data_IF_344170672159
#
_entry.id   IF_344170672159
#
_cell.length_a   1.000
_cell.length_b   1.000
_cell.length_c   1.000
_cell.angle_alpha   90.00
_cell.angle_beta   90.00
_cell.angle_gamma   90.00
#
_symmetry.space_group_name_H-M   'P 1'
#
loop_
_entity.id
_entity.type
_entity.pdbx_description
1 polymer ?
#
# COMPACT_ATOMS: atom_id res chain seq x y z
N UNK A 1 -17.11 -13.11 -4.61
CA UNK A 1 -16.78 -12.26 -3.83
C UNK A 1 -15.62 -12.50 -3.90
N UNK A 2 -14.65 -11.56 -4.62
CA UNK A 2 -13.09 -11.51 -5.02
C UNK A 2 -13.09 -10.67 -3.24
N UNK A 3 -11.83 -11.73 -2.25
CA UNK A 3 -11.79 -10.81 -1.16
C UNK A 3 -10.61 -9.89 -1.36
N UNK A 4 -10.38 -9.19 -0.75
CA UNK A 4 -8.94 -8.25 -1.15
C UNK A 4 -8.01 -8.01 0.45
N UNK A 5 -6.93 -8.07 0.19
CA UNK A 5 -5.87 -8.27 1.30
C UNK A 5 -5.61 -6.97 1.48
N UNK A 6 -5.66 -6.65 3.07
CA UNK A 6 -5.25 -5.12 3.59
C UNK A 6 -3.35 -5.30 3.80
N UNK A 7 -2.57 -4.19 3.52
CA UNK A 7 -1.41 -4.60 4.14
C UNK A 7 -1.15 -2.99 5.16
N UNK A 8 -0.86 -3.15 6.00
CA UNK A 8 -0.70 -2.30 7.07
C UNK A 8 0.71 -1.62 6.74
N UNK A 9 1.02 -0.59 5.65
CA UNK A 9 2.47 -0.23 5.72
C UNK A 9 2.99 1.40 6.42
N UNK A 10 3.91 0.98 6.62
CA UNK A 10 4.35 2.16 7.36
C UNK A 10 6.13 3.03 6.65
N UNK A 11 6.07 3.24 5.68
CA UNK A 11 7.08 4.20 5.58
C UNK A 11 7.61 5.04 5.89
N UNK A 12 9.35 5.21 6.19
CA UNK A 12 9.81 6.42 6.80
C UNK A 12 10.95 6.78 5.76
N UNK A 13 10.01 8.66 5.67
CA UNK A 13 10.74 9.17 4.55
C UNK A 13 12.24 9.93 5.24
N UNK A 14 13.11 10.68 4.16
CA UNK A 14 14.31 11.25 5.06
C UNK A 14 14.46 12.51 5.88
N UNK A 15 13.60 12.92 5.42
CA UNK A 15 12.88 14.16 6.24
C UNK A 15 12.02 13.50 8.18
N UNK A 16 12.15 12.19 8.39
CA UNK A 16 11.78 11.57 9.33
C UNK A 16 10.66 11.60 9.49
N UNK A 17 9.64 12.37 8.53
CA UNK A 17 8.12 11.95 8.73
C UNK A 17 7.92 10.59 8.14
N UNK A 18 6.48 9.96 8.76
CA UNK A 18 5.96 8.71 8.50
C UNK A 18 4.64 8.68 7.41
N UNK A 19 4.88 8.21 6.75
CA UNK A 19 3.53 8.03 6.07
C UNK A 19 3.05 6.66 6.02
N UNK A 20 2.09 6.47 6.41
CA UNK A 20 0.89 5.35 6.72
C UNK A 20 -0.09 5.34 5.55
N UNK A 21 0.13 3.93 5.46
CA UNK A 21 -1.27 3.95 4.14
C UNK A 21 -1.16 1.96 3.62
N UNK A 22 -2.23 1.77 3.78
CA UNK A 22 -2.60 0.54 3.53
C UNK A 22 -2.41 0.03 1.68
N UNK A 23 -1.51 -1.41 1.65
CA UNK A 23 -1.45 -1.51 0.10
C UNK A 23 -2.78 -2.35 -0.02
N UNK A 24 -4.13 -2.30 -0.74
CA UNK A 24 -4.75 -3.90 -0.74
C UNK A 24 -4.17 -4.63 -2.20
N UNK A 25 -4.22 -5.82 -2.21
CA UNK A 25 -4.14 -6.96 -3.38
C UNK A 25 -5.35 -8.00 -3.48
N UNK A 26 -5.76 -8.62 -4.30
CA UNK A 26 -6.45 -9.71 -4.27
C UNK A 26 -5.90 -10.83 -3.75
N UNK A 27 -4.91 -10.88 -3.36
CA UNK A 27 -3.79 -12.08 -3.03
C UNK A 27 -2.83 -11.84 -1.85
N UNK A 28 -2.85 -12.42 -0.97
CA UNK A 28 -2.31 -12.52 0.56
C UNK A 28 -0.63 -12.48 0.39
N UNK A 29 0.45 -11.92 -0.62
CA UNK A 29 1.18 -11.53 -1.21
C UNK A 29 1.88 -10.57 -0.62
N UNK A 30 2.77 -10.55 0.64
CA UNK A 30 3.48 -9.72 1.46
C UNK A 30 4.50 -8.81 0.53
N UNK A 31 5.42 -9.96 -0.28
CA UNK A 31 6.13 -9.71 -0.86
C UNK A 31 5.83 -8.68 -2.01
N UNK A 32 4.97 -8.96 -3.59
CA UNK A 32 3.73 -7.78 -3.69
C UNK A 32 3.34 -6.64 -3.32
N UNK A 33 2.93 -6.73 -2.01
CA UNK A 33 2.58 -5.70 -1.23
C UNK A 33 4.10 -4.86 -1.24
N UNK A 34 5.03 -4.99 -0.38
CA UNK A 34 6.28 -4.27 -0.60
C UNK A 34 6.66 -3.71 -1.62
N UNK A 35 6.89 -4.43 -2.93
CA UNK A 35 7.11 -3.78 -4.56
C UNK A 35 6.39 -2.89 -4.68
N UNK A 36 4.83 -2.94 -4.53
CA UNK A 36 4.10 -1.84 -4.87
C UNK A 36 3.90 -0.98 -4.14
N UNK A 37 4.35 -1.01 -2.61
CA UNK A 37 4.35 0.05 -1.99
C UNK A 37 5.34 0.92 -1.80
N UNK A 38 6.21 0.30 -2.08
CA UNK A 38 7.63 1.05 -2.99
C UNK A 38 7.67 1.55 -4.29
N UNK A 39 6.88 1.01 -5.36
CA UNK A 39 6.26 1.76 -6.03
C UNK A 39 5.51 2.84 -6.43
N UNK A 40 4.25 2.46 -5.66
CA UNK A 40 3.90 4.01 -5.23
C UNK A 40 4.09 5.09 -4.72
N UNK A 41 5.65 4.69 -3.77
CA UNK A 41 5.66 6.08 -3.04
C UNK A 41 7.17 6.51 -4.14
N UNK A 42 7.61 5.69 -4.89
CA UNK A 42 8.14 6.70 -6.10
C UNK A 42 7.10 7.48 -6.63
N UNK A 43 5.92 7.20 -7.54
CA UNK A 43 4.91 7.87 -7.88
C UNK A 43 4.46 8.84 -7.36
N UNK A 44 4.48 8.87 -5.34
CA UNK A 44 4.20 10.09 -5.13
C UNK A 44 5.64 11.18 -4.86
N UNK A 45 6.46 11.31 -5.85
CA UNK A 45 8.09 11.52 -5.10
C UNK A 45 8.75 11.41 -4.41
N UNK A 46 8.06 10.03 -3.35
CA UNK A 46 8.98 9.91 -2.14
C UNK A 46 9.86 8.84 -2.54
N UNK A 47 10.46 9.28 -3.47
CA UNK A 47 11.85 7.89 -4.07
C UNK A 47 12.50 7.35 -2.30
N UNK A 48 12.81 8.08 -1.70
CA UNK A 48 13.73 8.16 -0.71
C UNK A 48 13.29 7.79 0.53
N UNK A 49 11.78 7.38 0.84
CA UNK A 49 11.09 6.45 1.47
C UNK A 49 11.53 5.37 2.00
N UNK A 50 11.88 4.99 2.79
CA UNK A 50 12.37 3.43 2.94
C UNK A 50 11.28 2.69 3.97
N UNK A 51 10.39 1.54 3.06
CA UNK A 51 9.49 0.38 3.72
C UNK A 51 10.45 -1.20 3.50
N UNK A 52 10.06 -1.64 4.57
CA UNK A 52 10.67 -2.72 4.87
C UNK A 52 9.77 -3.85 4.84
N UNK A 53 9.67 -4.91 4.86
CA UNK A 53 9.25 -6.12 5.49
C UNK A 53 8.66 -5.92 6.88
N UNK A 54 9.35 -5.56 7.78
CA UNK A 54 9.28 -5.28 9.00
C UNK A 54 8.29 -4.75 9.22
N UNK A 55 7.59 -3.24 8.41
CA UNK A 55 6.83 -2.36 8.57
C UNK A 55 5.66 -2.62 7.20
N UNK A 56 5.48 -3.55 6.73
CA UNK A 56 4.46 -4.10 5.96
C UNK A 56 3.87 -5.63 5.87
N UNK A 57 2.47 -5.14 6.80
CA UNK A 57 2.26 -6.26 7.48
C UNK A 57 0.47 -6.54 6.62
N UNK A 58 0.41 -8.06 6.43
CA UNK A 58 -1.41 -8.28 6.51
C UNK A 58 -2.17 -7.66 7.86
N UNK A 59 -2.75 -7.21 7.28
CA UNK A 59 -3.97 -6.66 8.64
C UNK A 59 -5.39 -7.36 8.69
N UNK A 60 -6.02 -7.54 7.46
CA UNK A 60 -7.24 -8.22 7.39
C UNK A 60 -7.77 -8.40 5.87
N UNK A 61 -8.94 -8.58 5.74
CA UNK A 61 -9.53 -9.18 4.49
C UNK A 61 -10.22 -8.64 4.59
N UNK A 62 -10.82 -7.46 3.00
CA UNK A 62 -11.74 -7.23 2.99
C UNK A 62 -12.60 -7.28 1.89
N UNK A 63 -14.38 -7.01 1.56
CA UNK A 63 -14.43 -6.61 0.50
C UNK A 63 -13.94 -5.63 0.23
N UNK A 64 -13.41 -5.15 -0.83
CA UNK A 64 -13.04 -3.76 -2.01
C UNK A 64 -14.53 -3.50 -2.34
N UNK A 65 -14.18 -1.94 -2.20
CA UNK A 65 -15.19 -1.39 -2.73
C UNK A 65 -15.22 -1.17 -4.42
N UNK A 66 -15.98 -1.14 -4.97
CA UNK A 66 -16.03 -0.59 -6.69
C UNK A 66 -14.90 0.37 -7.18
N UNK A 67 -14.59 1.17 -6.33
CA UNK A 67 -13.41 2.00 -6.69
C UNK A 67 -11.55 1.22 -6.24
N UNK A 68 -11.76 0.77 -5.33
CA UNK A 68 -10.64 -0.07 -5.17
C UNK A 68 -10.64 -1.47 -6.27
N UNK A 69 -11.58 -1.69 -6.42
CA UNK A 69 -11.59 -2.94 -7.57
C UNK A 69 -11.20 -2.39 -8.94
N UNK A 70 -11.62 -1.35 -9.20
CA UNK A 70 -11.29 -1.03 -10.30
C UNK A 70 -9.60 -0.42 -10.56
N UNK A 71 -9.05 0.34 -9.49
CA UNK A 71 -7.59 0.88 -8.95
C UNK A 71 -6.95 -0.94 -9.28
N UNK A 72 -7.65 -1.87 -8.32
CA UNK A 72 -6.76 -3.29 -8.60
C UNK A 72 -6.58 -3.81 -9.99
N UNK A 73 -7.77 -4.10 -10.24
CA UNK A 73 -7.96 -4.32 -11.89
C UNK A 73 -7.36 -3.37 -13.19
N UNK A 74 -7.19 -2.15 -12.62
CA UNK A 74 -6.11 -0.93 -13.34
C UNK A 74 -4.34 -1.77 -13.40
N UNK A 75 -3.86 -1.74 -12.14
CA UNK A 75 -2.53 -1.31 -11.86
C UNK A 75 -2.09 -2.86 -11.25
N UNK A 76 -3.38 -3.87 -11.21
CA UNK A 76 -3.17 -4.48 -9.89
C UNK A 76 -2.73 -4.81 -8.26
N UNK A 77 -2.96 -3.44 -7.73
CA UNK A 77 -3.12 -3.03 -6.30
C UNK A 77 -3.75 -1.68 -6.18
N UNK A 78 -4.54 -1.79 -5.49
CA UNK A 78 -4.99 -0.02 -4.86
C UNK A 78 -4.11 0.02 -3.52
N UNK A 79 -4.14 1.74 -2.98
CA UNK A 79 -3.10 2.49 -2.18
C UNK A 79 -4.85 2.91 -1.92
N UNK A 80 -4.07 2.55 -0.37
CA UNK A 80 -5.26 3.85 0.54
C UNK A 80 -4.67 4.52 2.20
N UNK A 81 -4.46 5.77 1.17
CA UNK A 81 -4.12 7.09 1.92
C UNK A 81 -4.40 6.79 3.40
N UNK A 82 -3.75 6.80 4.52
CA UNK A 82 -4.05 7.02 5.89
C UNK A 82 -3.41 8.67 6.34
N UNK A 83 -2.43 8.22 6.91
CA UNK A 83 -1.35 9.37 7.65
C UNK A 83 -0.13 10.39 6.85
N UNK A 84 0.06 11.45 6.66
CA UNK A 84 1.61 11.88 6.57
C UNK A 84 1.58 11.60 4.57
N UNK A 85 0.49 10.95 3.88
CA UNK A 85 0.22 11.22 2.88
C UNK A 85 -0.09 12.40 1.91
N UNK A 86 0.39 12.62 0.59
CA UNK A 86 0.52 13.75 0.20
C UNK A 86 -1.36 14.33 -0.29
N UNK A 87 -1.71 15.40 -0.39
CA UNK A 87 -3.41 15.46 -1.23
C UNK A 87 -2.67 15.26 -2.42
#
# INVERSE_FOLDING_TARGET
MSMSHVFDTYAKTTEGKIIHFDVILDEQDQQKALEYAQKWLKSIGQTNATVTSGNCYFCHSIEASAELRAQIADQGYAIYKLEGCPK
#
